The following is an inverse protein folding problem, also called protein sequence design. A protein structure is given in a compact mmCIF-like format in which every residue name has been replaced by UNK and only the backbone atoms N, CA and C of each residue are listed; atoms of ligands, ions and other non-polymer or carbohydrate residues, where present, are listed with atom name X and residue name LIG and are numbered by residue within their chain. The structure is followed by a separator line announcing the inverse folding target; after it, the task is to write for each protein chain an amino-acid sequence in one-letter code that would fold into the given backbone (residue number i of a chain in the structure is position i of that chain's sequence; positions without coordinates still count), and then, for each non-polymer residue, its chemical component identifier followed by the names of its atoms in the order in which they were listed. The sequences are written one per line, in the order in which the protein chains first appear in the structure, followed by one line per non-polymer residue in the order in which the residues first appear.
data_IF_483016407769
#
_entry.id   IF_483016407769
#
_cell.length_a   1.000
_cell.length_b   1.000
_cell.length_c   1.000
_cell.angle_alpha   90.00
_cell.angle_beta   90.00
_cell.angle_gamma   90.00
#
_symmetry.space_group_name_H-M   'P 1'
#
loop_
_entity.id
_entity.type
_entity.pdbx_description
1 polymer ?
#
# COMPACT_ATOMS: atom_id res chain seq x y z
N UNK A 1 4.36 -24.35 14.55
CA UNK A 1 5.13 -23.46 13.20
C UNK A 1 6.61 -22.75 13.92
N UNK A 2 7.39 -22.11 13.08
CA UNK A 2 8.45 -21.43 13.58
C UNK A 2 7.65 -20.16 13.97
N UNK A 3 8.45 -19.33 14.65
CA UNK A 3 7.67 -17.59 14.51
C UNK A 3 8.08 -16.98 13.40
N UNK A 4 6.61 -16.40 13.02
CA UNK A 4 7.33 -14.99 11.61
C UNK A 4 7.00 -14.04 12.10
N UNK A 5 7.57 -13.16 12.07
CA UNK A 5 7.07 -11.49 12.05
C UNK A 5 6.33 -11.11 11.10
N UNK A 6 5.63 -10.56 10.61
CA UNK A 6 4.69 -9.92 9.57
C UNK A 6 3.91 -8.94 10.46
N UNK A 7 4.17 -8.04 9.75
CA UNK A 7 2.91 -6.44 10.11
C UNK A 7 2.34 -6.71 8.98
N UNK A 8 0.68 -5.98 9.45
CA UNK A 8 -0.31 -5.79 8.63
C UNK A 8 -0.62 -4.84 6.93
N UNK A 9 0.24 -4.09 7.58
CA UNK A 9 0.44 -2.78 6.41
C UNK A 9 1.62 -3.29 5.74
N UNK A 10 2.03 -4.11 5.57
CA UNK A 10 3.21 -4.86 4.53
C UNK A 10 2.99 -5.44 3.71
N UNK A 11 1.70 -6.07 3.45
CA UNK A 11 0.57 -6.88 2.53
C UNK A 11 -0.57 -6.52 2.53
N UNK A 12 -1.35 -6.38 0.98
CA UNK A 12 -2.39 -5.96 0.84
C UNK A 12 -2.92 -6.96 0.19
N UNK A 13 -4.33 -7.76 0.35
CA UNK A 13 -5.11 -9.05 -0.12
C UNK A 13 -6.06 -8.44 -1.54
N UNK A 14 -6.05 -8.97 -2.29
CA UNK A 14 -7.38 -8.45 -3.33
C UNK A 14 -9.09 -10.06 -2.83
N UNK A 15 -9.29 -10.53 -1.84
CA UNK A 15 -10.05 -11.27 -1.39
C UNK A 15 -10.40 -12.54 -2.31
N UNK A 16 -9.61 -12.23 -3.26
CA UNK A 16 -9.75 -13.84 -4.76
C UNK A 16 -8.27 -14.04 -4.54
N UNK A 17 -7.24 -14.39 -4.18
CA UNK A 17 -6.09 -15.25 -3.84
C UNK A 17 -4.94 -14.51 -4.59
N UNK A 18 -4.81 -13.58 -4.57
CA UNK A 18 -4.07 -12.49 -4.67
C UNK A 18 -3.31 -11.58 -3.89
N UNK A 19 -2.44 -11.37 -3.40
CA UNK A 19 -1.60 -10.40 -2.49
C UNK A 19 -0.57 -9.57 -3.00
N UNK A 20 -0.17 -8.79 -2.31
CA UNK A 20 1.32 -7.50 -2.97
C UNK A 20 1.81 -7.37 -1.73
N UNK A 21 2.79 -7.56 -1.59
CA UNK A 21 3.99 -6.60 -0.45
C UNK A 21 5.02 -6.24 -1.78
N UNK A 22 6.05 -5.52 -0.81
CA UNK A 22 7.41 -5.11 -1.11
C UNK A 22 8.77 -6.26 -0.65
N UNK A 23 9.84 -6.05 -2.20
CA UNK A 23 10.56 -6.99 -1.54
C UNK A 23 11.36 -6.12 -0.45
N UNK A 24 11.18 -4.82 -0.38
CA UNK A 24 12.13 -4.07 0.64
C UNK A 24 12.02 -4.49 1.88
N UNK A 25 10.60 -4.96 2.21
CA UNK A 25 10.15 -4.90 3.69
C UNK A 25 10.43 -6.28 3.87
N UNK A 26 10.18 -7.42 3.18
CA UNK A 26 9.85 -8.70 3.68
C UNK A 26 11.20 -9.49 3.04
N UNK A 27 11.94 -8.94 2.23
CA UNK A 27 13.00 -9.49 1.86
C UNK A 27 14.48 -8.76 1.97
N UNK A 28 14.84 -7.81 2.28
CA UNK A 28 16.18 -6.61 2.19
C UNK A 28 16.78 -7.88 3.00
N UNK A 29 18.15 -7.59 3.35
CA UNK A 29 18.97 -8.90 3.17
C UNK A 29 20.05 -8.33 4.45
N UNK A 30 20.05 -7.02 4.94
CA UNK A 30 20.49 -6.32 5.08
C UNK A 30 20.28 -5.32 6.57
N UNK A 31 19.29 -4.42 6.19
CA UNK A 31 19.30 -3.16 6.52
C UNK A 31 18.21 -3.83 7.58
N UNK A 32 16.43 -4.12 7.23
CA UNK A 32 15.67 -4.55 8.10
C UNK A 32 15.06 -5.82 7.89
N UNK A 33 16.04 -7.04 8.82
CA UNK A 33 15.54 -8.21 8.13
C UNK A 33 14.20 -8.95 9.52
N UNK A 34 13.18 -8.61 8.69
CA UNK A 34 11.98 -9.77 9.42
C UNK A 34 12.66 -10.55 9.73
N UNK A 35 12.60 -11.79 8.75
CA UNK A 35 12.72 -13.33 9.04
C UNK A 35 14.04 -13.70 8.55
N UNK A 36 15.07 -13.84 9.09
CA UNK A 36 16.26 -14.55 9.16
C UNK A 36 15.94 -15.48 8.40
N UNK A 37 17.10 -15.70 7.42
CA UNK A 37 16.78 -17.00 6.20
C UNK A 37 15.82 -17.33 5.69
N UNK A 38 14.44 -16.84 5.75
CA UNK A 38 13.28 -16.48 4.38
C UNK A 38 14.22 -15.88 3.17
N UNK A 39 13.69 -16.45 2.51
CA UNK A 39 13.36 -15.91 0.79
C UNK A 39 11.96 -16.22 0.44
N UNK A 40 11.72 -15.46 -1.09
CA UNK A 40 10.76 -15.49 -1.19
C UNK A 40 9.72 -16.68 -1.26
N UNK A 41 10.19 -17.81 -1.67
CA UNK A 41 9.08 -18.96 -1.52
C UNK A 41 8.69 -18.88 0.01
N UNK A 42 9.53 -18.70 0.85
CA UNK A 42 9.05 -19.25 2.68
C UNK A 42 7.86 -18.01 3.00
N UNK A 43 7.79 -16.98 2.72
CA UNK A 43 6.57 -16.32 2.06
C UNK A 43 5.20 -16.32 1.53
N UNK A 44 5.84 -16.59 0.52
CA UNK A 44 4.41 -17.45 -0.58
C UNK A 44 3.78 -19.00 0.09
N UNK A 45 4.84 -19.36 0.72
CA UNK A 45 4.14 -20.86 0.95
C UNK A 45 3.51 -20.35 2.83
N UNK A 46 4.02 -19.29 3.31
CA UNK A 46 3.39 -18.79 4.45
C UNK A 46 2.25 -18.19 3.89
N UNK A 47 2.14 -17.51 2.97
CA UNK A 47 0.59 -16.72 2.47
C UNK A 47 0.01 -17.78 1.92
N UNK A 48 0.34 -18.50 1.57
CA UNK A 48 -1.00 -20.14 1.01
C UNK A 48 -1.37 -20.62 1.81
N UNK A 49 -0.34 -20.53 3.56
CA UNK A 49 -1.00 -21.49 4.47
C UNK A 49 -2.22 -20.69 5.24
N UNK A 50 -1.67 -19.43 5.38
CA UNK A 50 -2.50 -18.82 6.53
C UNK A 50 -3.49 -17.66 6.10
N UNK A 51 -3.02 -16.94 5.01
CA UNK A 51 -3.85 -15.92 4.12
C UNK A 51 -4.60 -16.46 2.83
N UNK A 52 -4.61 -17.99 2.79
CA UNK A 52 -4.92 -18.70 1.55
C UNK A 52 -5.13 -17.71 0.24
N UNK A 53 -4.16 -17.43 0.00
CA UNK A 53 -2.95 -16.50 -0.94
C UNK A 53 -2.25 -17.37 -2.00
N UNK A 54 -3.08 -17.50 -3.45
CA UNK A 54 -1.93 -18.44 -4.19
C UNK A 54 -1.13 -17.57 -5.44
N UNK A 55 -1.22 -15.73 -5.53
CA UNK A 55 -0.70 -15.65 -6.28
C UNK A 55 -0.18 -14.05 -5.52
N UNK A 56 1.43 -14.08 -5.20
CA UNK A 56 2.12 -12.74 -4.69
C UNK A 56 2.66 -11.66 -5.94
N UNK A 57 2.44 -10.95 -5.82
CA UNK A 57 2.72 -9.76 -7.05
C UNK A 57 3.86 -9.14 -5.08
N UNK A 58 5.23 -8.64 -6.44
CA UNK A 58 6.62 -8.25 -5.41
C UNK A 58 6.97 -6.97 -6.03
N UNK A 59 6.38 -6.12 -5.37
CA UNK A 59 6.78 -4.37 -5.63
C UNK A 59 7.78 -4.54 -5.43
N UNK A 60 9.11 -3.59 -5.75
CA UNK A 60 10.28 -2.94 -4.91
C UNK A 60 10.09 -2.16 -3.86
N UNK A 61 11.15 -1.21 -4.00
CA UNK A 61 10.77 -0.29 -2.87
C UNK A 61 9.58 0.45 -2.75
N UNK A 62 9.61 1.44 -1.23
CA UNK A 62 8.45 1.76 -1.06
C UNK A 62 8.68 3.11 -1.32
N UNK A 63 7.90 4.74 -0.13
CA UNK A 63 8.27 5.78 -0.12
C UNK A 63 9.23 6.35 0.64
N UNK A 64 10.05 7.28 0.30
CA UNK A 64 10.86 8.15 1.43
C UNK A 64 10.12 8.77 2.64
N UNK A 65 10.56 8.43 3.34
CA UNK A 65 10.18 9.22 4.81
C UNK A 65 9.53 7.93 5.72
N UNK A 66 9.53 7.04 5.17
CA UNK A 66 9.06 5.31 6.25
C UNK A 66 9.49 4.97 6.86
N UNK A 67 9.23 4.94 7.51
CA UNK A 67 9.75 3.70 8.92
C UNK A 67 9.82 2.23 9.16
N UNK A 68 8.76 2.25 8.04
CA UNK A 68 8.33 0.47 7.86
C UNK A 68 9.11 -0.12 7.08
N UNK A 69 10.17 0.70 6.63
CA UNK A 69 11.17 -0.04 5.53
C UNK A 69 10.22 -0.68 4.44
N UNK A 70 9.66 0.26 4.03
CA UNK A 70 8.36 0.11 2.74
C UNK A 70 7.10 -0.68 2.70
N UNK A 71 6.73 -0.61 3.29
CA UNK A 71 5.34 -0.77 3.76
C UNK A 71 4.35 -0.58 2.45
N UNK A 72 3.60 -1.66 2.03
CA UNK A 72 2.56 -1.58 0.72
C UNK A 72 1.56 -0.50 0.71
N UNK A 73 1.25 -0.15 2.06
CA UNK A 73 0.06 -0.07 2.42
C UNK A 73 0.70 1.57 2.46
N UNK A 74 1.44 2.05 2.17
CA UNK A 74 1.92 3.12 1.92
C UNK A 74 2.13 3.63 0.66
N UNK A 75 2.10 2.90 -0.37
CA UNK A 75 2.21 3.00 -2.09
C UNK A 75 1.33 2.49 -3.09
N UNK A 76 0.56 1.48 -2.52
CA UNK A 76 -0.58 0.35 -3.27
C UNK A 76 -1.73 -0.24 -3.21
N UNK A 77 -2.60 -0.34 -3.16
CA UNK A 77 -3.84 -0.93 -2.42
C UNK A 77 -4.89 -1.31 -3.88
N UNK A 78 -5.51 -2.48 -3.10
CA UNK A 78 -6.42 -3.26 -4.15
C UNK A 78 -7.51 -2.42 -4.05
N UNK A 79 -8.18 -2.15 -4.77
CA UNK A 79 -9.95 -1.22 -4.44
C UNK A 79 -10.73 -2.21 -5.32
N UNK A 80 -10.36 -3.35 -5.53
CA UNK A 80 -11.47 -4.23 -6.19
C UNK A 80 -10.45 -5.76 -6.67
N UNK A 81 -11.20 -6.96 -6.74
CA UNK A 81 -10.10 -7.67 -6.98
C UNK A 81 -9.24 -7.73 -8.32
N UNK A 82 -9.49 -6.91 -8.80
CA UNK A 82 -8.63 -7.04 -9.95
C UNK A 82 -7.76 -5.57 -10.35
N UNK A 83 -8.52 -4.26 -9.60
CA UNK A 83 -8.25 -3.09 -9.88
C UNK A 83 -7.20 -2.62 -8.43
N UNK A 84 -5.95 -2.03 -8.83
CA UNK A 84 -4.80 -1.38 -7.66
C UNK A 84 -4.98 0.23 -7.87
N UNK A 85 -4.88 1.33 -6.76
CA UNK A 85 -4.15 1.88 -6.77
C UNK A 85 -3.07 2.65 -6.84
N UNK A 86 -1.88 2.67 -7.04
CA UNK A 86 -0.81 3.24 -7.19
C UNK A 86 -0.23 4.38 -7.18
N UNK A 87 0.39 4.30 -6.17
CA UNK A 87 1.36 6.13 -5.76
C UNK A 87 1.79 6.47 -7.20
N UNK A 88 1.80 8.12 -7.62
CA UNK A 88 2.50 8.62 -8.74
C UNK A 88 3.02 9.92 -8.49
N UNK A 89 4.46 9.47 -8.55
CA UNK A 89 5.44 11.11 -8.26
C UNK A 89 6.17 11.29 -10.09
N UNK A 90 5.10 12.72 -10.25
CA UNK A 90 5.81 13.28 -11.42
C UNK A 90 6.95 13.80 -12.23
N UNK A 91 7.47 14.47 -11.02
CA UNK A 91 9.07 15.00 -10.53
C UNK A 91 10.05 14.57 -10.66
N UNK A 92 10.90 14.26 -11.64
CA UNK A 92 12.00 13.22 -12.00
C UNK A 92 13.39 13.85 -10.65
N UNK A 93 12.71 14.78 -10.43
CA UNK A 93 13.92 15.35 -8.81
C UNK A 93 13.46 15.02 -7.74
N UNK A 94 12.19 13.95 -7.37
CA UNK A 94 11.44 13.68 -6.12
C UNK A 94 12.47 12.57 -6.18
N UNK A 95 12.78 12.19 -4.62
CA UNK A 95 12.91 10.85 -4.51
C UNK A 95 12.19 9.60 -4.46
N UNK A 96 11.20 9.80 -4.29
CA UNK A 96 9.91 8.66 -4.64
C UNK A 96 9.68 8.51 -6.57
N UNK A 97 10.13 9.47 -7.15
CA UNK A 97 9.98 8.86 -8.87
C UNK A 97 10.56 7.58 -9.32
N UNK A 98 11.42 7.15 -9.03
CA UNK A 98 12.12 6.25 -9.49
C UNK A 98 11.38 5.17 -8.77
N UNK A 99 11.18 5.00 -7.86
CA UNK A 99 10.52 3.68 -6.95
C UNK A 99 9.50 3.57 -7.77
N UNK A 100 8.56 4.43 -7.31
CA UNK A 100 6.93 4.55 -8.18
C UNK A 100 6.81 4.22 -9.13
N UNK A 101 8.05 4.66 -10.23
CA UNK A 101 7.85 4.31 -11.57
C UNK A 101 8.42 2.90 -12.07
N UNK A 102 9.55 2.43 -10.91
CA UNK A 102 9.91 1.16 -11.24
C UNK A 102 8.41 -0.23 -10.68
N UNK A 103 7.65 0.02 -9.98
CA UNK A 103 6.68 -0.44 -9.20
C UNK A 103 5.77 -0.45 -10.47
N UNK A 104 5.28 0.56 -11.21
CA UNK A 104 4.44 0.71 -11.83
C UNK A 104 4.70 -0.06 -13.32
N UNK A 105 5.96 -0.33 -13.76
CA UNK A 105 6.51 -1.02 -14.73
C UNK A 105 6.33 -2.79 -14.21
N UNK A 106 6.82 -2.58 -12.86
CA UNK A 106 5.90 -4.48 -12.61
C UNK A 106 4.80 -4.77 -12.32
N UNK A 107 3.86 -3.49 -12.34
CA UNK A 107 2.34 -4.00 -12.41
C UNK A 107 1.95 -4.13 -14.05
N UNK A 108 2.71 -3.20 -14.75
CA UNK A 108 2.03 -3.30 -16.33
C UNK A 108 1.65 -4.69 -17.05
N UNK A 109 2.42 -5.78 -16.75
CA UNK A 109 1.82 -7.03 -17.13
C UNK A 109 1.43 -8.24 -15.86
N UNK A 110 1.33 -7.87 -14.90
CA UNK A 110 0.47 -8.55 -14.02
C UNK A 110 -0.91 -9.14 -14.37
N UNK A 111 -0.98 -10.66 -14.91
CA UNK A 111 -2.14 -11.34 -15.09
C UNK A 111 -2.45 -12.15 -13.71
N UNK A 112 -3.83 -11.76 -13.69
CA UNK A 112 -4.28 -12.69 -12.13
C UNK A 112 -4.34 -14.06 -12.11
N UNK A 113 -4.56 -14.94 -11.42
CA UNK A 113 -4.65 -16.60 -11.98
C UNK A 113 -6.10 -16.70 -12.62
N UNK A 114 -6.65 -15.73 -12.38
CA UNK A 114 -8.13 -15.75 -12.76
C UNK A 114 -8.14 -15.37 -14.63
N UNK A 115 -6.88 -14.87 -15.00
CA UNK A 115 -6.85 -14.83 -16.42
C UNK A 115 -6.95 -12.81 -16.37
N UNK A 116 -7.69 -12.52 -15.88
CA UNK A 116 -7.68 -10.89 -15.42
C UNK A 116 -6.81 -10.22 -15.56
N UNK A 117 -6.12 -9.14 -16.48
CA UNK A 117 -5.03 -7.82 -16.49
C UNK A 117 -4.97 -7.11 -15.33
N UNK A 118 -4.08 -6.68 -14.10
CA UNK A 118 -4.35 -6.34 -13.36
C UNK A 118 -4.47 -4.47 -14.06
N UNK A 119 -5.42 -3.84 -13.41
CA UNK A 119 -6.07 -2.48 -13.87
C UNK A 119 -5.17 -1.69 -12.67
N UNK A 120 -4.13 -0.61 -13.07
CA UNK A 120 -3.41 -0.06 -12.25
C UNK A 120 -3.76 1.49 -12.70
N UNK A 121 -4.56 2.10 -11.60
CA UNK A 121 -5.15 3.72 -11.10
C UNK A 121 -3.51 4.35 -10.75
N UNK A 122 -3.42 5.72 -11.30
CA UNK A 122 -2.70 6.56 -10.30
C UNK A 122 -3.20 7.17 -9.71
N UNK A 123 -2.90 7.27 -8.75
CA UNK A 123 -2.84 7.68 -7.11
C UNK A 123 -2.02 9.27 -6.59
N UNK A 124 -2.07 10.47 -7.01
CA UNK A 124 -0.90 11.18 -7.12
C UNK A 124 -0.22 11.32 -5.38
N UNK A 125 0.92 11.32 -5.70
CA UNK A 125 1.97 11.91 -4.13
C UNK A 125 1.06 13.16 -3.29
N UNK A 126 1.13 13.32 -2.41
CA UNK A 126 1.12 14.56 -1.44
C UNK A 126 2.23 15.55 -1.80
N UNK A 127 2.62 17.01 -2.49
CA UNK A 127 3.82 17.58 -2.01
C UNK A 127 4.56 16.78 -1.04
N UNK A 128 5.82 17.05 -1.19
CA UNK A 128 6.77 16.60 0.29
C UNK A 128 6.44 17.38 1.53
N UNK A 129 6.33 16.82 2.84
CA UNK A 129 6.18 17.19 3.53
C UNK A 129 7.28 17.16 4.84
N UNK A 130 7.68 18.24 5.58
CA UNK A 130 9.09 17.81 6.31
C UNK A 130 8.76 18.24 7.57
N UNK A 131 8.64 17.57 9.05
CA UNK A 131 9.20 18.25 10.67
C UNK A 131 10.58 17.99 10.84
N UNK A 132 10.80 18.68 11.54
CA UNK A 132 12.60 18.68 11.98
C UNK A 132 13.77 18.06 10.86
N UNK A 133 13.49 18.74 9.55
CA UNK A 133 14.16 18.14 8.90
C UNK A 133 14.42 16.81 8.24
N UNK A 134 13.07 15.73 8.58
CA UNK A 134 12.71 14.72 8.18
C UNK A 134 11.52 15.12 7.39
N UNK A 135 11.63 13.91 6.04
CA UNK A 135 10.23 14.20 5.40
C UNK A 135 9.59 13.10 5.96
N UNK A 136 8.37 13.38 5.67
CA UNK A 136 7.33 12.49 6.70
C UNK A 136 7.01 11.51 4.83
N UNK A 137 6.17 10.32 5.87
CA UNK A 137 5.61 9.44 4.99
C UNK A 137 3.97 9.52 4.01
N UNK A 138 3.94 10.72 3.73
CA UNK A 138 2.47 11.18 3.49
C UNK A 138 2.03 10.77 2.09
N UNK A 139 1.13 9.44 2.44
CA UNK A 139 0.45 9.12 1.06
C UNK A 139 -0.82 9.03 1.40
N UNK A 140 -1.30 9.35 -0.22
CA UNK A 140 -3.46 9.14 0.05
C UNK A 140 -3.53 7.57 -0.26
N UNK A 141 -2.49 6.58 0.00
CA UNK A 141 -2.24 5.24 -0.38
C UNK A 141 -2.84 4.83 0.99
N UNK A 142 -2.54 5.15 2.03
CA UNK A 142 -2.98 5.26 3.29
C UNK A 142 -4.12 4.70 4.23
N UNK A 143 -5.39 5.57 2.84
CA UNK A 143 -6.80 4.94 3.39
C UNK A 143 -7.17 3.97 4.04
N UNK A 144 -8.29 4.13 4.51
CA UNK A 144 -8.92 3.30 5.15
C UNK A 144 -10.63 2.64 4.91
N UNK A 145 -10.78 1.22 4.19
CA UNK A 145 -11.90 0.83 4.00
C UNK A 145 -12.76 0.45 5.15
N UNK A 146 -13.78 1.40 5.59
CA UNK A 146 -14.57 0.76 7.09
C UNK A 146 -16.64 1.27 6.56
N UNK A 147 -16.61 -0.37 5.59
CA UNK A 147 -18.04 -0.58 5.75
C UNK A 147 -18.38 0.05 4.50
N UNK A 148 -19.54 1.49 4.78
CA UNK A 148 -19.82 2.10 3.93
C UNK A 148 -18.97 3.22 3.33
N UNK A 149 -17.93 3.78 4.07
CA UNK A 149 -17.54 4.83 3.83
C UNK A 149 -15.74 4.55 3.85
N UNK A 150 -15.06 5.34 2.77
CA UNK A 150 -13.59 5.56 2.90
C UNK A 150 -13.13 6.23 3.35
N UNK A 151 -12.11 6.27 4.82
CA UNK A 151 -11.44 7.52 5.03
C UNK A 151 -10.44 7.73 4.26
N UNK A 152 -9.92 9.14 3.79
CA UNK A 152 -8.71 9.25 3.40
C UNK A 152 -7.43 10.41 3.80
N UNK A 153 -6.65 9.74 4.01
CA UNK A 153 -6.13 10.80 4.63
C UNK A 153 -5.81 12.36 3.38
N UNK A 154 -5.70 13.27 4.43
CA UNK A 154 -5.20 14.92 4.01
C UNK A 154 -4.15 15.35 4.42
N UNK A 155 -3.76 16.05 3.00
CA UNK A 155 -2.06 17.25 3.53
C UNK A 155 -2.50 18.57 3.39
N UNK A 156 -3.55 19.07 3.41
CA UNK A 156 -3.83 20.47 2.91
C UNK A 156 -2.85 20.94 1.69
N UNK A 157 -2.99 20.16 0.87
CA UNK A 157 -2.21 19.89 -0.67
C UNK A 157 -3.78 20.22 -1.77
N UNK A 158 -3.17 20.95 -2.94
CA UNK A 158 -3.99 20.45 -3.99
C UNK A 158 -4.15 19.23 -4.50
N UNK A 159 -3.19 18.32 -4.28
CA UNK A 159 -3.57 17.03 -4.56
C UNK A 159 -4.86 16.15 -4.29
N UNK A 160 -5.08 16.64 -2.35
CA UNK A 160 -5.69 16.06 -1.65
C UNK A 160 -7.37 16.23 -2.57
N UNK A 161 -7.68 16.86 -3.44
CA UNK A 161 -8.72 17.31 -4.07
C UNK A 161 -8.62 15.76 -5.33
N UNK A 162 -7.70 15.96 -5.79
CA UNK A 162 -7.16 14.86 -6.97
C UNK A 162 -7.54 13.30 -6.35
N UNK A 163 -6.63 13.32 -5.70
CA UNK A 163 -6.89 12.00 -4.62
C UNK A 163 -8.18 11.31 -4.27
N UNK A 164 -8.91 12.70 -3.39
CA UNK A 164 -10.42 12.05 -2.50
C UNK A 164 -11.43 11.96 -4.38
N UNK A 165 -10.76 12.69 -5.26
CA UNK A 165 -12.20 12.14 -6.45
C UNK A 165 -11.56 11.01 -6.91
N UNK A 166 -10.42 10.72 -7.13
CA UNK A 166 -9.99 8.90 -7.94
C UNK A 166 -10.84 8.24 -6.99
N UNK A 167 -10.69 8.24 -5.46
CA UNK A 167 -10.97 7.60 -4.69
C UNK A 167 -12.69 6.93 -4.99
N UNK A 168 -13.07 8.63 -5.03
CA UNK A 168 -14.78 8.32 -4.77
C UNK A 168 -14.71 7.71 -6.36
N UNK A 169 -14.36 7.77 -7.66
CA UNK A 169 -15.05 7.14 -8.83
C UNK A 169 -14.88 5.60 -8.33
N UNK A 170 -13.35 5.27 -7.47
CA UNK A 170 -13.44 3.89 -7.47
C UNK A 170 -14.25 3.21 -6.50
N UNK A 171 -15.19 3.88 -5.46
CA UNK A 171 -16.26 3.35 -4.14
C UNK A 171 -17.19 4.16 -4.52
N UNK A 172 -17.78 4.09 -5.64
CA UNK A 172 -19.65 4.70 -6.33
C UNK A 172 -20.62 4.31 -4.80
N UNK A 173 -20.00 3.51 -4.03
CA UNK A 173 -21.23 2.76 -3.31
C UNK A 173 -20.51 3.31 -1.96
N UNK A 174 -19.86 3.83 -1.79
CA UNK A 174 -19.12 4.30 -0.89
C UNK A 174 -18.95 5.87 -0.45
N UNK A 175 -18.76 6.47 0.93
CA UNK A 175 -18.89 8.27 1.05
C UNK A 175 -17.16 8.20 1.37
N UNK A 176 -16.55 8.65 0.28
CA UNK A 176 -15.36 8.98 1.00
C UNK A 176 -15.02 10.30 1.49
N UNK A 177 -14.54 9.96 2.54
CA UNK A 177 -14.46 10.81 3.57
C UNK A 177 -12.83 11.56 3.79
N UNK A 178 -12.43 12.58 3.66
CA UNK A 178 -10.99 13.31 4.17
C UNK A 178 -10.83 13.55 5.60
N UNK A 179 -9.65 13.30 5.97
CA UNK A 179 -9.07 13.73 7.10
C UNK A 179 -8.19 14.18 7.50
N UNK A 180 -7.63 15.33 7.67
CA UNK A 180 -6.70 15.99 7.46
C UNK A 180 -5.57 14.91 8.74
N UNK A 181 -4.71 14.54 7.73
CA UNK A 181 -3.57 13.76 8.57
C UNK A 181 -2.35 14.28 9.25
N UNK A 182 -1.80 15.59 8.92
CA UNK A 182 -0.86 16.39 8.77
C UNK A 182 -0.12 16.64 10.36
N UNK A 183 -1.05 16.23 10.92
CA UNK A 183 -0.04 16.17 12.42
C UNK A 183 0.04 14.43 12.68
N UNK A 184 -1.22 13.91 12.46
CA UNK A 184 -0.78 12.37 12.44
C UNK A 184 0.38 11.27 11.73
N UNK A 185 0.77 12.47 10.31
CA UNK A 185 1.41 12.17 9.79
C UNK A 185 3.08 11.79 10.23
N UNK A 186 3.33 12.91 11.44
CA UNK A 186 4.59 13.01 11.98
C UNK A 186 4.73 12.01 12.87
N UNK A 187 3.55 10.75 13.10
CA UNK A 187 3.69 9.50 13.72
C UNK A 187 4.24 8.85 12.61
N UNK A 188 4.54 8.69 11.58
CA UNK A 188 5.05 8.08 10.47
C UNK A 188 4.14 7.42 9.57
N UNK A 189 2.74 7.52 10.07
CA UNK A 189 1.76 6.37 9.49
C UNK A 189 0.53 7.24 9.60
N UNK A 190 -0.62 6.82 8.77
CA UNK A 190 -1.88 7.58 8.73
C UNK A 190 -3.44 6.72 9.23
N UNK A 191 -4.78 6.29 8.34
CA UNK A 191 -5.42 5.86 8.66
C UNK A 191 -5.34 4.65 8.77
N UNK A 192 -4.64 4.02 7.76
CA UNK A 192 -4.49 2.65 7.75
C UNK A 192 -3.85 1.99 8.82
N UNK A 193 -2.79 2.59 8.83
CA UNK A 193 -1.75 2.02 10.46
C UNK A 193 -2.37 1.80 11.22
N UNK A 194 -3.23 2.95 11.41
CA UNK A 194 -3.84 2.93 12.76
C UNK A 194 -4.93 1.96 13.16
N UNK A 195 -5.38 1.34 11.94
CA UNK A 195 -6.28 0.09 11.93
C UNK A 195 -5.95 -0.77 11.92
N UNK A 196 -7.13 -1.82 11.95
CA UNK A 196 -7.33 -3.35 11.89
C UNK A 196 -8.45 -4.01 11.41
N UNK A 197 -9.14 -4.12 10.52
CA UNK A 197 -10.70 -4.52 10.24
C UNK A 197 -10.82 -6.14 10.86
N UNK A 198 -12.24 -5.82 11.34
CA UNK A 198 -12.96 -7.50 12.09
C UNK A 198 -13.71 -7.76 10.98
N UNK A 199 -13.20 -8.59 10.00
CA UNK A 199 -14.59 -9.04 9.10
C UNK A 199 -15.78 -9.49 9.50
N UNK A 200 -16.88 -9.90 9.12
CA UNK A 200 -17.89 -10.45 9.89
C UNK A 200 -17.78 -11.87 9.56
N UNK A 201 -18.18 -12.37 9.99
CA UNK A 201 -18.28 -14.00 9.90
C UNK A 201 -19.06 -14.40 8.74
N UNK A 202 -18.58 -15.63 7.86
CA UNK A 202 -19.74 -15.97 6.98
C UNK A 202 -20.34 -17.04 7.62
N UNK A 203 -21.83 -16.72 7.78
CA UNK A 203 -22.67 -17.34 8.10
C UNK A 203 -23.11 -18.45 7.52
#
# INVERSE_FOLDING_TARGET
GARVVLEGGATDANGAGALRATEECLLDPAVQVRNPGFDRRDYEDLFASYLGVDQTIWLGRGIAGDDTHGHVDDLCRFVSPDTVVLCREDDPGDANYAALRENRERLEDVVLKGGAKLSVIDLPMPRALYFDGLRLPASYANFLIAGRVVLAPTFNDPADRVALGVLAELFPEREVVGVSCVDLVWGLGALHCLSHEQPRARG
#
